data_IF_359632356340
#
_entry.id   IF_359632356340
#
_cell.length_a   1.000
_cell.length_b   1.000
_cell.length_c   1.000
_cell.angle_alpha   90.00
_cell.angle_beta   90.00
_cell.angle_gamma   90.00
#
_symmetry.space_group_name_H-M   'P 1'
#
loop_
_entity.id
_entity.type
_entity.pdbx_description
1 polymer ?
#
# COMPACT_ATOMS: atom_id res chain seq x y z
N UNK A 1 -17.46 15.45 -10.23
CA UNK A 1 -18.04 14.46 -9.73
C UNK A 1 -17.05 13.73 -9.02
N UNK A 2 -16.78 13.77 -7.68
CA UNK A 2 -16.48 13.08 -6.70
C UNK A 2 -15.83 11.56 -7.24
N UNK A 3 -14.97 10.68 -7.83
CA UNK A 3 -14.90 9.47 -7.98
C UNK A 3 -15.41 8.56 -6.71
N UNK A 4 -16.12 7.63 -7.17
CA UNK A 4 -16.43 6.85 -6.05
C UNK A 4 -15.67 6.10 -5.01
N UNK A 5 -16.33 6.43 -3.95
CA UNK A 5 -15.30 6.11 -2.48
C UNK A 5 -14.96 4.71 -2.32
N UNK A 6 -14.42 3.95 -3.49
CA UNK A 6 -13.70 2.74 -3.45
C UNK A 6 -12.47 3.16 -4.22
N UNK A 7 -12.33 4.40 -5.33
CA UNK A 7 -11.17 4.50 -5.56
C UNK A 7 -9.92 5.79 -4.48
N UNK A 8 -8.94 5.00 -4.06
CA UNK A 8 -8.14 5.08 -3.10
C UNK A 8 -7.28 6.56 -3.65
N UNK A 9 -7.91 7.70 -3.69
CA UNK A 9 -7.63 8.54 -3.98
C UNK A 9 -6.54 9.50 -3.52
N UNK A 10 -6.38 9.49 -1.76
CA UNK A 10 -5.16 9.84 -1.10
C UNK A 10 -4.05 8.85 -1.68
N UNK A 11 -3.41 7.85 -1.99
CA UNK A 11 -2.56 7.36 -2.35
C UNK A 11 -2.11 7.61 -4.20
N UNK A 12 -3.26 8.35 -4.83
CA UNK A 12 -2.83 8.65 -6.54
C UNK A 12 -2.78 10.07 -6.61
N UNK A 13 -3.21 10.91 -5.59
CA UNK A 13 -2.88 12.06 -5.90
C UNK A 13 -1.73 12.56 -5.23
N UNK A 14 -0.70 11.68 -5.18
CA UNK A 14 0.99 12.46 -4.67
C UNK A 14 1.71 11.57 -6.05
N UNK A 15 0.81 11.26 -6.73
CA UNK A 15 1.60 10.61 -8.46
C UNK A 15 2.39 11.69 -9.00
N UNK A 16 3.77 11.18 -9.19
CA UNK A 16 4.65 12.33 -10.82
C UNK A 16 3.52 12.82 -11.72
N UNK A 17 3.71 14.05 -12.28
CA UNK A 17 3.18 14.11 -13.30
C UNK A 17 3.85 13.23 -14.58
N UNK A 18 4.74 13.05 -14.46
CA UNK A 18 5.20 11.84 -16.17
C UNK A 18 4.28 10.60 -15.80
N UNK A 19 4.33 10.01 -14.34
CA UNK A 19 3.47 8.77 -13.76
C UNK A 19 1.87 8.80 -13.91
N UNK A 20 1.23 10.01 -13.81
CA UNK A 20 0.12 10.39 -13.88
C UNK A 20 -0.33 10.24 -15.75
N UNK A 21 0.47 10.74 -16.30
CA UNK A 21 0.48 11.09 -17.99
C UNK A 21 0.81 9.30 -18.50
N UNK A 22 1.57 8.49 -18.13
CA UNK A 22 1.61 7.73 -18.44
C UNK A 22 0.75 6.42 -17.89
N UNK A 23 -0.23 7.06 -17.01
CA UNK A 23 -1.45 6.16 -16.70
C UNK A 23 -2.70 6.20 -17.89
N UNK A 24 -2.78 7.75 -17.67
CA UNK A 24 -3.98 8.94 -18.97
C UNK A 24 -3.58 8.13 -20.56
N UNK A 25 -2.10 7.95 -20.70
CA UNK A 25 -1.63 7.43 -21.89
C UNK A 25 -2.34 5.73 -22.22
N UNK A 26 -1.86 5.26 -21.56
CA UNK A 26 -2.22 3.71 -21.13
C UNK A 26 -3.70 3.57 -21.20
N UNK A 27 -4.69 4.15 -20.58
CA UNK A 27 -6.04 4.26 -20.11
C UNK A 27 -6.64 4.21 -21.40
N UNK A 28 -5.94 5.34 -22.59
CA UNK A 28 -6.22 5.50 -23.92
C UNK A 28 -6.17 4.14 -25.32
N UNK A 29 -5.29 3.65 -24.46
CA UNK A 29 -4.98 2.13 -25.49
C UNK A 29 -6.09 1.30 -24.86
N UNK A 30 -6.47 1.09 -24.22
CA UNK A 30 -7.84 0.13 -23.51
C UNK A 30 -8.36 0.36 -24.57
N UNK A 31 -8.71 -0.86 -25.20
CA UNK A 31 -9.69 -1.50 -26.00
C UNK A 31 -11.47 -1.11 -25.52
N UNK A 32 -12.00 -0.14 -25.99
CA UNK A 32 -13.14 0.28 -25.38
C UNK A 32 -13.77 -0.72 -25.58
N UNK A 33 -14.63 -1.16 -24.18
CA UNK A 33 -15.87 -2.11 -24.14
C UNK A 33 -17.31 -1.26 -23.44
N UNK A 34 -18.13 -1.91 -24.72
CA UNK A 34 -19.49 -1.03 -24.12
C UNK A 34 -20.08 -1.98 -23.62
N UNK A 35 -20.49 -1.86 -21.84
CA UNK A 35 -21.68 -2.84 -20.81
C UNK A 35 -22.79 -1.66 -20.99
N UNK A 36 -23.94 -1.81 -20.74
CA UNK A 36 -24.85 -1.36 -20.23
C UNK A 36 -24.68 -1.49 -18.64
N UNK A 37 -23.90 -0.69 -18.15
CA UNK A 37 -23.89 -0.87 -16.62
C UNK A 37 -24.88 0.57 -16.10
N UNK A 38 -25.25 0.21 -15.16
CA UNK A 38 -26.11 1.49 -14.23
C UNK A 38 -24.95 2.97 -13.82
N UNK A 39 -25.99 4.15 -14.00
CA UNK A 39 -24.50 4.84 -12.98
C UNK A 39 -24.60 5.03 -11.61
N UNK A 40 -23.13 5.05 -11.58
CA UNK A 40 -22.96 4.88 -9.97
C UNK A 40 -23.78 6.28 -9.33
N UNK A 41 -24.73 5.54 -8.13
CA UNK A 41 -25.47 6.46 -7.22
C UNK A 41 -24.35 6.37 -6.42
N UNK A 42 -24.04 7.87 -5.55
CA UNK A 42 -23.07 7.72 -4.69
C UNK A 42 -24.06 8.20 -3.11
N UNK A 43 -24.02 7.36 -2.28
CA UNK A 43 -24.74 7.06 -1.04
C UNK A 43 -24.98 7.75 0.15
N UNK A 44 -23.24 7.94 -0.16
CA UNK A 44 -22.50 8.21 1.26
C UNK A 44 -21.61 9.03 0.85
N UNK A 45 -20.86 10.47 1.45
CA UNK A 45 -19.39 11.02 1.43
C UNK A 45 -18.35 9.98 0.96
N UNK A 46 -17.91 10.72 0.55
CA UNK A 46 -16.14 10.40 0.18
C UNK A 46 -15.60 10.47 1.62
N UNK A 47 -15.14 9.67 2.26
CA UNK A 47 -14.17 9.86 2.92
C UNK A 47 -12.79 9.78 2.64
N UNK A 48 -11.52 10.97 3.27
CA UNK A 48 -10.46 10.96 3.26
C UNK A 48 -9.56 10.73 3.85
N UNK A 49 -8.48 9.93 4.28
CA UNK A 49 -8.48 9.68 5.07
C UNK A 49 -6.69 10.00 4.88
N UNK A 50 -6.48 11.16 5.94
CA UNK A 50 -5.11 11.93 5.11
C UNK A 50 -3.58 11.15 5.58
N UNK A 51 -3.50 10.54 4.10
CA UNK A 51 -1.86 9.53 4.28
C UNK A 51 -0.56 10.95 4.36
N UNK A 52 0.36 10.53 5.38
CA UNK A 52 0.91 12.24 5.29
C UNK A 52 2.09 12.20 4.41
N UNK A 53 2.89 11.14 4.16
CA UNK A 53 3.78 11.32 2.57
C UNK A 53 2.74 11.64 1.32
N UNK A 54 1.77 10.85 1.18
CA UNK A 54 0.67 11.43 0.27
C UNK A 54 0.83 13.01 0.28
N UNK A 55 0.04 13.61 0.96
CA UNK A 55 -0.32 15.07 1.62
C UNK A 55 1.16 16.04 1.24
N UNK A 56 2.04 15.64 1.86
CA UNK A 56 3.19 16.25 0.88
C UNK A 56 3.98 16.51 -0.20
N UNK A 57 3.44 15.61 -0.61
CA UNK A 57 3.65 15.30 -1.73
C UNK A 57 5.40 14.65 -2.71
N UNK A 58 5.25 14.74 -4.18
CA UNK A 58 6.57 14.04 -4.58
C UNK A 58 7.04 14.82 -5.43
N UNK A 59 8.49 14.78 -5.77
CA UNK A 59 8.94 15.45 -7.21
C UNK A 59 9.97 14.92 -7.97
N UNK A 60 10.37 15.06 -8.89
CA UNK A 60 11.30 14.41 -9.99
C UNK A 60 12.24 14.31 -8.99
N UNK A 61 12.70 15.44 -8.59
CA UNK A 61 13.99 15.33 -7.80
C UNK A 61 14.02 14.63 -6.72
N UNK A 62 13.20 14.71 -6.25
CA UNK A 62 13.43 13.10 -5.05
C UNK A 62 13.61 11.64 -5.10
N UNK A 63 13.08 11.86 -6.31
CA UNK A 63 13.46 10.24 -6.96
C UNK A 63 15.56 9.73 -7.13
N UNK A 64 16.23 10.62 -7.19
CA UNK A 64 17.34 10.54 -6.97
C UNK A 64 17.54 10.30 -5.18
N UNK A 65 16.72 10.74 -4.35
CA UNK A 65 17.10 10.08 -3.31
C UNK A 65 16.38 8.44 -2.65
N UNK A 66 17.53 7.24 -2.64
CA UNK A 66 16.52 5.96 -2.34
C UNK A 66 15.65 5.72 -1.12
N UNK A 67 15.32 7.03 -0.25
CA UNK A 67 14.78 6.71 0.60
C UNK A 67 13.31 7.52 0.11
N UNK A 68 13.74 8.40 0.04
CA UNK A 68 12.16 9.04 -1.06
C UNK A 68 11.25 8.77 -1.76
N UNK A 69 12.34 8.24 -2.92
CA UNK A 69 11.79 6.96 -3.79
C UNK A 69 11.07 5.84 -3.50
N UNK A 70 11.66 5.43 -2.41
CA UNK A 70 11.11 4.07 -1.10
C UNK A 70 9.76 4.66 -0.93
N UNK A 71 9.78 6.01 -0.03
CA UNK A 71 8.61 6.94 0.61
C UNK A 71 7.47 6.41 -0.62
N UNK A 72 7.56 7.46 -1.86
CA UNK A 72 6.63 6.79 -2.95
C UNK A 72 6.24 6.00 -3.15
N UNK A 73 7.50 4.99 -3.40
CA UNK A 73 6.76 3.19 -4.31
C UNK A 73 6.05 2.86 -2.65
N UNK A 74 6.12 2.74 -1.70
CA UNK A 74 5.34 2.21 -0.49
C UNK A 74 4.12 3.21 -0.69
N UNK A 75 3.89 4.54 -0.71
CA UNK A 75 3.08 4.85 -1.16
C UNK A 75 1.81 4.35 -2.31
N UNK A 76 2.49 4.45 -3.57
CA UNK A 76 1.44 4.07 -4.57
C UNK A 76 1.63 2.92 -5.13
N UNK A 77 2.08 1.77 -3.73
CA UNK A 77 2.34 0.16 -3.91
C UNK A 77 1.00 0.14 -2.29
N UNK A 78 0.79 1.14 -2.06
CA UNK A 78 -0.82 0.90 -0.55
C UNK A 78 -0.33 0.52 0.31
N UNK A 79 1.22 0.17 0.56
CA UNK A 79 1.91 -0.81 1.84
C UNK A 79 1.49 -0.52 3.32
N UNK A 80 1.14 0.90 3.26
CA UNK A 80 0.93 1.47 4.63
C UNK A 80 -0.63 1.58 4.75
N UNK A 81 -1.17 1.08 3.79
CA UNK A 81 -2.90 0.97 3.89
C UNK A 81 -3.34 -0.49 4.63
N UNK A 82 -2.61 -1.33 4.62
CA UNK A 82 -3.27 -2.44 5.28
C UNK A 82 -2.27 -2.93 6.62
N UNK A 83 -0.79 -2.41 6.37
CA UNK A 83 -0.09 -2.49 7.56
C UNK A 83 0.07 -1.10 8.92
N UNK A 84 -1.05 -0.40 8.68
CA UNK A 84 -2.00 0.51 9.39
C UNK A 84 -2.32 0.71 10.49
N UNK A 85 -2.75 0.54 11.69
CA UNK A 85 -4.20 0.64 12.59
C UNK A 85 -5.17 1.18 11.77
N UNK A 86 -6.48 0.57 11.70
CA UNK A 86 -7.89 1.32 11.75
C UNK A 86 -8.89 1.31 13.22
N UNK A 87 -8.92 2.83 13.32
CA UNK A 87 -9.50 2.31 14.09
C UNK A 87 -11.34 2.92 13.49
N UNK A 88 -12.56 2.61 14.18
CA UNK A 88 -13.44 2.40 13.81
C UNK A 88 -14.19 3.02 12.26
N UNK A 89 -13.27 2.46 11.34
CA UNK A 89 -13.36 1.99 9.67
C UNK A 89 -12.35 3.57 9.44
N UNK A 90 -11.89 4.37 10.24
CA UNK A 90 -10.82 4.96 9.66
C UNK A 90 -9.82 4.75 9.51
N UNK A 91 -8.21 5.09 8.82
CA UNK A 91 -7.13 4.79 9.25
C UNK A 91 -6.20 4.95 10.00
N UNK A 92 -5.53 5.11 11.00
CA UNK A 92 -4.72 6.12 11.51
C UNK A 92 -3.23 5.40 11.27
N UNK A 93 -2.77 6.92 10.05
CA UNK A 93 -1.26 6.60 9.70
C UNK A 93 -0.98 7.55 10.64
N UNK A 94 -1.31 7.96 11.98
CA UNK A 94 -0.18 8.52 12.98
C UNK A 94 0.72 7.42 12.98
N UNK A 95 0.31 6.19 13.50
CA UNK A 95 1.04 5.12 13.64
C UNK A 95 1.41 4.27 12.50
N UNK A 96 2.04 4.93 11.70
CA UNK A 96 2.18 4.23 10.57
C UNK A 96 2.59 3.27 10.54
N UNK A 97 2.80 1.74 9.74
CA UNK A 97 3.84 0.76 9.86
C UNK A 97 3.77 -0.33 11.02
N UNK A 98 2.53 0.03 12.01
CA UNK A 98 2.39 -0.55 13.25
C UNK A 98 1.45 -1.78 13.19
N UNK A 99 0.78 -1.77 12.06
CA UNK A 99 0.06 -3.44 11.82
C UNK A 99 -1.35 -3.39 12.67
N UNK A 100 -1.75 -4.68 12.36
CA UNK A 100 -2.60 -4.76 13.64
C UNK A 100 -4.13 -4.72 13.01
N UNK A 101 -4.30 -4.27 11.28
CA UNK A 101 -5.38 -4.31 10.80
C UNK A 101 -5.87 -5.82 10.78
N UNK A 102 -7.19 -5.69 11.29
CA UNK A 102 -7.95 -7.32 11.26
C UNK A 102 -8.91 -6.86 9.79
N UNK A 103 -8.61 -8.18 8.80
CA UNK A 103 -9.41 -8.54 8.24
C UNK A 103 -10.61 -9.62 8.83
N UNK A 104 -11.13 -9.25 9.42
CA UNK A 104 -12.73 -10.31 10.05
C UNK A 104 -14.06 -10.00 9.34
N UNK A 105 -14.55 -10.93 9.41
CA UNK A 105 -15.76 -10.82 8.64
C UNK A 105 -17.01 -9.72 9.37
N UNK A 106 -16.60 -9.54 10.31
CA UNK A 106 -17.36 -8.25 10.73
C UNK A 106 -16.78 -6.74 10.38
N UNK A 107 -15.65 -6.82 9.96
CA UNK A 107 -15.02 -5.34 9.35
C UNK A 107 -15.72 -5.41 7.69
N UNK A 108 -15.65 -6.49 7.00
CA UNK A 108 -16.31 -6.59 5.54
C UNK A 108 -16.64 -7.48 5.14
N UNK A 109 -17.91 -7.71 5.14
CA UNK A 109 -19.00 -8.36 4.33
C UNK A 109 -18.27 -9.24 3.13
N UNK A 110 -17.76 -8.32 2.40
CA UNK A 110 -17.18 -8.38 1.11
C UNK A 110 -15.57 -8.98 0.35
N UNK A 111 -15.10 -9.22 1.50
CA UNK A 111 -13.61 -9.76 1.54
C UNK A 111 -13.90 -11.55 1.19
N UNK A 112 -12.81 -11.78 0.38
CA UNK A 112 -12.95 -13.15 -0.29
C UNK A 112 -12.76 -13.90 1.24
N UNK A 113 -13.14 -15.34 1.51
CA UNK A 113 -12.91 -15.84 2.38
C UNK A 113 -12.11 -16.44 2.95
N UNK A 114 -10.48 -16.20 1.99
CA UNK A 114 -9.71 -16.38 2.14
C UNK A 114 -8.77 -15.02 2.81
N UNK A 115 -9.02 -14.10 3.16
CA UNK A 115 -8.76 -13.19 4.24
C UNK A 115 -9.47 -12.86 5.29
N UNK A 116 -10.20 -13.87 5.78
CA UNK A 116 -10.85 -14.13 7.22
C UNK A 116 -9.77 -14.23 7.75
N UNK A 117 -9.79 -13.69 8.90
CA UNK A 117 -9.12 -13.66 10.05
C UNK A 117 -7.46 -13.70 10.05
N UNK A 118 -7.34 -12.72 9.43
CA UNK A 118 -5.80 -12.56 8.82
C UNK A 118 -5.55 -10.96 9.62
N UNK A 119 -4.58 -10.69 10.10
CA UNK A 119 -3.97 -9.77 10.75
C UNK A 119 -2.84 -9.55 10.08
N UNK A 120 -2.44 -8.05 9.71
CA UNK A 120 -1.69 -7.36 9.08
C UNK A 120 -0.48 -7.31 9.75
N UNK A 121 0.84 -7.56 9.54
CA UNK A 121 1.98 -7.75 10.47
C UNK A 121 2.70 -5.95 10.83
N UNK A 122 3.02 -6.02 11.67
CA UNK A 122 3.95 -5.09 12.06
C UNK A 122 5.79 -4.58 10.78
N UNK A 123 5.52 -3.63 10.07
CA UNK A 123 6.52 -3.11 9.56
C UNK A 123 7.54 -2.31 9.81
N UNK A 124 7.32 -1.91 11.20
CA UNK A 124 7.98 -1.07 11.49
C UNK A 124 9.89 -1.12 11.57
N UNK A 125 10.78 -0.60 11.91
CA UNK A 125 12.20 -0.74 12.24
C UNK A 125 12.49 -1.11 13.47
N UNK A 126 11.41 -1.50 14.43
CA UNK A 126 11.47 -1.97 15.51
C UNK A 126 11.93 -3.65 15.46
N UNK A 127 12.95 -3.80 16.18
CA UNK A 127 14.31 -4.51 16.10
C UNK A 127 13.55 -6.51 15.95
N UNK A 128 12.09 -6.39 17.36
CA UNK A 128 11.53 -7.18 17.79
C UNK A 128 9.79 -7.34 17.80
N UNK A 129 9.68 -6.42 17.45
CA UNK A 129 8.14 -6.30 17.11
C UNK A 129 7.66 -5.80 15.48
N UNK A 130 9.04 -5.70 14.52
CA UNK A 130 8.66 -5.17 13.21
C UNK A 130 9.69 -5.98 12.39
N UNK A 131 10.15 -5.15 11.72
CA UNK A 131 10.81 -6.43 10.43
C UNK A 131 11.92 -5.68 10.72
N UNK A 132 12.43 -4.77 12.18
CA UNK A 132 13.92 -4.40 12.40
C UNK A 132 15.32 -4.83 11.80
N UNK A 133 15.09 -6.32 12.75
CA UNK A 133 16.17 -7.63 12.58
C UNK A 133 15.98 -8.25 11.58
N UNK A 134 15.29 -8.38 10.29
CA UNK A 134 14.97 -8.41 9.66
C UNK A 134 16.09 -7.93 8.60
N UNK A 135 16.92 -9.33 7.48
CA UNK A 135 18.28 -8.54 6.31
C UNK A 135 17.47 -8.02 5.02
N UNK A 136 17.57 -7.15 4.55
CA UNK A 136 17.24 -6.62 3.22
C UNK A 136 16.71 -7.85 2.23
N UNK A 137 17.17 -8.52 2.67
CA UNK A 137 17.03 -10.13 1.54
C UNK A 137 15.55 -10.94 2.01
N UNK A 138 15.30 -10.66 3.17
CA UNK A 138 14.28 -11.72 3.88
C UNK A 138 13.37 -10.74 3.58
N UNK A 139 13.28 -9.06 3.69
CA UNK A 139 12.13 -8.00 3.00
C UNK A 139 11.57 -8.27 1.58
N UNK A 140 12.32 -7.94 1.38
CA UNK A 140 12.79 -8.25 -0.47
C UNK A 140 11.95 -9.53 -0.87
N UNK A 141 12.39 -10.64 -0.56
CA UNK A 141 12.00 -11.90 -0.22
C UNK A 141 10.65 -12.06 0.30
N UNK A 142 9.74 -11.27 1.33
CA UNK A 142 8.35 -11.05 1.75
C UNK A 142 7.49 -10.71 0.80
N UNK A 143 8.37 -9.48 0.21
CA UNK A 143 6.98 -8.70 -0.65
C UNK A 143 7.48 -9.45 -2.17
N UNK A 144 8.51 -9.91 -2.69
CA UNK A 144 8.18 -10.95 -3.98
C UNK A 144 8.15 -11.88 -3.91
N UNK A 145 8.14 -12.67 -3.30
CA UNK A 145 7.46 -14.11 -2.82
C UNK A 145 6.45 -14.95 -2.02
N UNK A 146 6.52 -13.59 -1.14
CA UNK A 146 4.92 -13.69 -0.52
C UNK A 146 6.03 -14.95 0.92
N UNK A 147 7.22 -14.48 0.79
CA UNK A 147 8.09 -16.01 1.94
C UNK A 147 8.60 -14.87 3.40
N UNK A 148 8.05 -15.00 4.22
CA UNK A 148 8.22 -14.74 5.61
C UNK A 148 10.00 -14.80 6.12
N UNK A 149 10.20 -14.32 6.99
CA UNK A 149 11.53 -14.63 8.10
C UNK A 149 11.90 -15.74 8.32
N UNK A 150 10.96 -16.79 8.50
CA UNK A 150 10.60 -17.99 9.04
C UNK A 150 10.68 -19.23 7.84
N UNK A 151 10.65 -18.50 6.81
CA UNK A 151 9.96 -19.56 5.36
C UNK A 151 8.63 -19.68 5.21
N UNK A 152 7.73 -19.23 6.52
CA UNK A 152 5.99 -19.15 6.40
C UNK A 152 6.06 -18.70 4.80
N UNK A 153 4.98 -19.32 4.10
CA UNK A 153 4.23 -18.38 3.09
C UNK A 153 3.36 -17.36 3.72
N UNK A 154 3.33 -16.34 3.36
CA UNK A 154 2.20 -15.38 3.40
C UNK A 154 0.99 -15.94 2.89
N UNK A 155 0.24 -15.15 3.74
CA UNK A 155 -1.44 -15.33 3.28
C UNK A 155 -2.10 -13.63 2.94
N UNK A 156 -3.12 -14.42 2.19
CA UNK A 156 -3.97 -13.11 1.43
C UNK A 156 -4.31 -12.24 3.25
N UNK A 157 -4.95 -11.10 3.27
CA UNK A 157 -4.89 -10.42 1.98
C UNK A 157 -3.19 -10.28 1.22
N UNK A 158 -2.04 -9.98 1.69
CA UNK A 158 -0.61 -9.52 1.18
C UNK A 158 -1.00 -10.36 -0.27
N UNK A 159 -0.59 -8.87 -1.06
CA UNK A 159 -0.66 -8.99 -2.65
C UNK A 159 0.46 -9.16 -3.41
N UNK A 160 1.84 -9.97 -3.04
CA UNK A 160 2.79 -10.44 -3.30
C UNK A 160 2.96 -10.46 -4.77
N UNK A 161 2.11 -11.44 -5.57
CA UNK A 161 2.37 -11.01 -7.29
C UNK A 161 2.19 -10.31 -7.51
N UNK A 162 1.88 -9.03 -7.29
CA UNK A 162 1.84 -8.04 -7.98
C UNK A 162 3.04 -7.22 -7.87
N UNK A 163 3.92 -7.47 -6.61
CA UNK A 163 5.45 -7.32 -6.69
C UNK A 163 6.18 -7.80 -6.98
N UNK A 164 6.09 -9.40 -7.14
CA UNK A 164 7.03 -10.02 -8.04
C UNK A 164 7.83 -9.66 -9.14
N UNK A 165 7.17 -8.48 -9.58
CA UNK A 165 8.37 -7.97 -10.75
C UNK A 165 8.90 -6.80 -10.56
N UNK A 166 8.92 -6.30 -9.30
CA UNK A 166 9.80 -4.83 -8.84
C UNK A 166 11.05 -5.08 -9.42
N UNK A 167 11.48 -3.95 -9.80
CA UNK A 167 12.98 -3.87 -10.25
C UNK A 167 14.08 -4.31 -8.61
N UNK A 168 15.22 -4.97 -8.90
CA UNK A 168 16.26 -4.67 -7.39
C UNK A 168 15.81 -3.10 -7.17
N UNK A 169 16.34 -2.46 -7.77
CA UNK A 169 16.51 -1.01 -7.40
C UNK A 169 15.16 -0.26 -6.63
N UNK A 170 14.11 -0.60 -6.63
CA UNK A 170 13.00 -0.25 -6.36
C UNK A 170 12.50 -0.70 -5.33
N UNK A 171 13.37 -2.27 -5.08
CA UNK A 171 13.42 -2.83 -3.39
C UNK A 171 13.86 -2.51 -2.68
N UNK A 172 15.30 -1.81 -3.25
CA UNK A 172 16.31 -1.40 -2.43
C UNK A 172 15.74 0.09 -1.43
N UNK A 173 15.20 0.70 -2.65
CA UNK A 173 14.15 1.94 -2.13
C UNK A 173 13.52 1.90 -0.51
N UNK A 174 12.77 0.98 -1.39
CA UNK A 174 11.18 0.51 -0.30
C UNK A 174 12.35 0.18 1.02
N UNK A 175 12.89 -0.82 0.68
CA UNK A 175 14.02 -1.06 2.30
C UNK A 175 14.38 -0.07 2.69
N UNK A 176 14.98 0.75 2.05
CA UNK A 176 15.59 1.82 2.74
C UNK A 176 14.44 3.10 3.30
N UNK A 177 13.66 2.99 3.06
CA UNK A 177 12.67 3.33 2.97
C UNK A 177 12.21 2.92 4.35
N UNK A 178 11.55 2.00 5.00
CA UNK A 178 11.18 0.75 5.54
C UNK A 178 11.81 1.19 6.92
N UNK A 179 13.25 1.48 6.64
CA UNK A 179 14.34 1.04 7.64
C UNK A 179 14.07 2.58 8.53
N UNK A 180 13.41 3.77 7.42
CA UNK A 180 13.39 4.95 8.61
C UNK A 180 11.96 4.32 9.08
N UNK A 181 11.10 4.22 8.95
CA UNK A 181 9.53 3.82 9.65
C UNK A 181 10.30 4.20 11.60
N UNK A 182 9.27 5.08 11.64
CA UNK A 182 9.26 4.88 13.24
C UNK A 182 9.06 3.79 13.77
N UNK A 183 9.97 2.91 15.06
CA UNK A 183 10.18 1.76 15.80
C UNK A 183 8.80 1.24 16.72
N UNK A 184 7.48 1.55 16.49
CA UNK A 184 6.33 1.66 17.10
C UNK A 184 6.16 0.06 17.46
N UNK A 185 5.83 -0.65 18.85
CA UNK A 185 5.42 -1.78 19.48
C UNK A 185 3.80 -1.97 18.76
#
# INVERSE_FOLDING_TARGET
MPLAAVMPISFFKPLLPRDLDAVVVYLRTVKRVRYDTPLPEYKKPVHHDPYPEAEKGFTEAMMADPVKRGAYLVTIGHCMECHSPREKGVSDYTSLGKGGRAFSPSAVTEFPSTWKGTIAPKITSHRTAGIGAWTDAEIKRAITKGISRDGRKLRPPMGFEYYSRMTEADLDAIVAYLRTVPPLQ
#
